data_IF_394246632589
#
_entry.id   IF_394246632589
#
_cell.length_a   1.000
_cell.length_b   1.000
_cell.length_c   1.000
_cell.angle_alpha   90.00
_cell.angle_beta   90.00
_cell.angle_gamma   90.00
#
_symmetry.space_group_name_H-M   'P 1'
#
loop_
_entity.id
_entity.type
_entity.pdbx_description
1 polymer ?
#
# COMPACT_ATOMS: atom_id res chain seq x y z
N UNK A 1 5.72 -22.47 -4.11
CA UNK A 1 5.89 -21.25 -5.20
C UNK A 1 6.98 -21.91 -6.27
N UNK A 2 8.11 -22.85 -5.72
CA UNK A 2 9.45 -22.81 -6.28
C UNK A 2 9.26 -23.57 -7.58
N UNK A 3 8.13 -25.04 -7.58
CA UNK A 3 7.66 -25.43 -9.04
C UNK A 3 6.84 -24.68 -9.84
N UNK A 4 6.15 -23.40 -9.76
CA UNK A 4 5.31 -23.28 -10.47
C UNK A 4 7.14 -21.77 -11.00
N UNK A 5 7.35 -21.51 -10.53
CA UNK A 5 8.85 -20.88 -11.17
C UNK A 5 9.13 -21.78 -12.68
N UNK A 6 9.45 -22.67 -11.92
CA UNK A 6 10.32 -23.44 -12.79
C UNK A 6 9.17 -24.07 -14.24
N UNK A 7 7.97 -24.04 -13.69
CA UNK A 7 7.06 -24.29 -14.65
C UNK A 7 6.81 -23.28 -15.66
N UNK A 8 6.40 -21.83 -14.85
CA UNK A 8 5.99 -21.04 -15.87
C UNK A 8 6.77 -19.84 -15.92
N UNK A 9 8.31 -20.18 -15.30
CA UNK A 9 9.62 -18.85 -15.57
C UNK A 9 9.48 -17.76 -14.01
N UNK A 10 10.23 -16.99 -14.03
CA UNK A 10 10.28 -16.07 -13.18
C UNK A 10 9.12 -14.51 -13.19
N UNK A 11 8.85 -14.79 -14.93
CA UNK A 11 7.59 -13.36 -15.09
C UNK A 11 6.81 -13.98 -14.79
N UNK A 12 6.71 -14.45 -13.23
CA UNK A 12 4.83 -15.31 -12.79
C UNK A 12 4.50 -14.51 -11.80
N UNK A 13 3.53 -13.99 -11.99
CA UNK A 13 3.15 -13.41 -10.46
C UNK A 13 2.33 -13.91 -9.44
N UNK A 14 3.21 -14.02 -8.18
CA UNK A 14 2.05 -14.62 -7.20
C UNK A 14 1.21 -13.71 -6.23
N UNK A 15 0.26 -14.01 -5.26
CA UNK A 15 -0.54 -13.72 -4.58
C UNK A 15 -0.85 -14.11 -3.65
N UNK A 16 -0.88 -13.92 -2.51
CA UNK A 16 -1.31 -14.31 -0.84
C UNK A 16 -2.74 -13.76 -1.03
N UNK A 17 -3.67 -14.40 0.40
CA UNK A 17 -5.36 -14.01 0.46
C UNK A 17 -5.20 -13.71 1.76
N UNK A 18 -4.03 -13.38 2.44
CA UNK A 18 -3.78 -13.22 4.09
C UNK A 18 -2.69 -12.83 4.87
N UNK A 19 -2.64 -12.22 5.50
CA UNK A 19 -1.51 -11.86 6.55
C UNK A 19 -0.37 -12.90 6.48
N UNK A 20 -0.64 -13.88 7.48
CA UNK A 20 -0.09 -15.25 7.31
C UNK A 20 0.54 -15.99 6.31
N UNK A 21 0.47 -15.46 5.07
CA UNK A 21 1.32 -16.21 3.79
C UNK A 21 1.79 -15.13 3.17
N UNK A 22 2.29 -13.96 3.85
CA UNK A 22 2.86 -13.01 3.27
C UNK A 22 4.09 -13.00 2.95
N UNK A 23 4.42 -13.47 4.68
CA UNK A 23 6.16 -13.27 5.26
C UNK A 23 6.68 -14.52 4.19
N UNK A 24 6.23 -16.18 4.25
CA UNK A 24 6.97 -16.66 3.82
C UNK A 24 6.57 -16.59 2.10
N UNK A 25 5.91 -15.80 1.39
CA UNK A 25 5.57 -15.59 0.18
C UNK A 25 6.78 -14.59 -0.47
N UNK A 26 6.88 -13.57 0.42
CA UNK A 26 7.53 -12.52 -0.30
C UNK A 26 9.25 -13.15 -0.23
N UNK A 27 9.69 -13.26 1.13
CA UNK A 27 11.05 -14.12 0.94
C UNK A 27 11.30 -15.30 0.05
N UNK A 28 10.25 -15.91 -0.50
CA UNK A 28 10.41 -17.10 -1.60
C UNK A 28 10.90 -16.46 -2.57
N UNK A 29 9.73 -15.00 -3.29
CA UNK A 29 9.44 -14.55 -4.11
C UNK A 29 10.82 -13.79 -4.42
N UNK A 30 11.90 -13.49 -3.20
CA UNK A 30 13.01 -12.63 -3.36
C UNK A 30 13.92 -13.72 -3.44
N UNK A 31 14.20 -14.72 -2.72
CA UNK A 31 14.90 -16.00 -3.29
C UNK A 31 15.22 -16.41 -4.82
N UNK A 32 13.60 -16.58 -5.29
CA UNK A 32 13.42 -16.75 -6.52
C UNK A 32 13.19 -15.73 -7.63
N UNK A 33 13.52 -15.01 -7.49
CA UNK A 33 13.25 -13.68 -8.61
C UNK A 33 11.92 -13.33 -9.14
N UNK A 34 10.55 -13.82 -8.82
CA UNK A 34 9.61 -14.16 -9.22
C UNK A 34 8.99 -12.50 -9.15
N UNK A 35 7.08 -12.25 -9.27
CA UNK A 35 6.89 -11.16 -9.29
C UNK A 35 5.77 -11.10 -8.28
N UNK A 36 6.21 -10.16 -7.53
CA UNK A 36 5.52 -9.85 -6.39
C UNK A 36 4.20 -8.69 -6.73
N UNK A 37 2.81 -8.53 -7.32
CA UNK A 37 2.39 -7.36 -7.97
C UNK A 37 1.92 -6.59 -5.99
N UNK A 38 1.45 -7.14 -5.23
CA UNK A 38 1.17 -6.50 -4.14
C UNK A 38 0.42 -7.35 -3.01
N UNK A 39 0.32 -6.79 -2.03
CA UNK A 39 -0.05 -7.89 -0.60
C UNK A 39 -1.34 -8.03 -0.63
N UNK A 40 -1.98 -8.76 0.04
CA UNK A 40 -3.52 -8.65 0.51
C UNK A 40 -3.71 -7.84 0.86
N UNK A 41 -3.16 -7.06 1.55
CA UNK A 41 -3.52 -5.51 2.37
C UNK A 41 -1.87 -4.65 1.97
N UNK A 42 -1.99 -3.98 1.03
CA UNK A 42 -0.51 -3.36 0.60
C UNK A 42 -0.33 -2.35 1.61
N UNK A 43 0.77 -2.18 2.43
CA UNK A 43 2.03 -1.74 3.40
C UNK A 43 3.37 -1.92 3.39
N UNK A 44 4.01 -1.08 3.49
CA UNK A 44 5.31 -1.20 3.72
C UNK A 44 5.89 -1.99 4.93
N UNK A 45 5.33 -2.10 5.85
CA UNK A 45 5.10 -2.84 7.09
C UNK A 45 4.31 -4.27 6.97
N UNK A 46 3.51 -4.41 6.31
CA UNK A 46 2.85 -5.76 6.07
C UNK A 46 3.87 -6.91 5.18
N UNK A 47 4.98 -7.68 6.05
CA UNK A 47 5.02 -9.11 5.46
C UNK A 47 6.58 -8.89 4.87
N UNK A 48 7.03 -7.65 4.52
CA UNK A 48 8.50 -7.01 4.21
C UNK A 48 9.47 -7.31 5.31
N UNK A 49 9.37 -6.63 6.81
CA UNK A 49 10.23 -6.18 7.59
C UNK A 49 10.89 -7.88 7.95
N UNK A 50 9.69 -8.88 8.26
CA UNK A 50 10.25 -10.00 8.34
C UNK A 50 10.93 -11.24 7.63
N UNK A 51 9.96 -10.43 6.41
CA UNK A 51 10.57 -11.71 5.16
C UNK A 51 11.87 -10.97 4.67
N UNK A 52 12.21 -9.49 4.04
CA UNK A 52 13.87 -9.44 4.12
C UNK A 52 14.93 -9.42 5.28
N UNK A 53 14.31 -9.35 6.22
CA UNK A 53 15.20 -9.12 7.38
C UNK A 53 15.27 -7.77 8.06
N UNK A 54 14.60 -7.04 7.58
CA UNK A 54 14.92 -5.38 7.77
C UNK A 54 14.66 -4.99 9.36
N UNK A 55 15.61 -4.15 10.18
CA UNK A 55 15.23 -3.30 11.40
C UNK A 55 14.77 -2.42 11.34
N UNK A 56 13.68 -2.58 12.29
CA UNK A 56 12.60 -1.17 12.46
C UNK A 56 13.23 -0.62 13.44
N UNK A 57 13.96 -0.93 14.78
CA UNK A 57 14.14 -0.44 15.61
C UNK A 57 14.70 1.27 15.59
N UNK A 58 13.90 2.00 16.19
CA UNK A 58 14.23 3.54 15.91
C UNK A 58 13.64 4.33 14.99
N UNK A 59 12.64 3.34 13.93
CA UNK A 59 12.19 3.90 12.71
C UNK A 59 11.10 3.45 12.71
N UNK A 60 10.27 3.12 13.94
CA UNK A 60 8.96 2.88 13.99
C UNK A 60 8.03 3.60 13.52
N UNK A 61 7.27 3.76 12.15
CA UNK A 61 6.17 4.49 11.96
C UNK A 61 6.92 5.32 10.68
N UNK A 62 8.19 4.93 10.56
CA UNK A 62 8.92 6.09 9.12
C UNK A 62 8.68 5.13 8.04
N UNK A 63 7.63 5.30 7.49
CA UNK A 63 7.39 4.90 5.93
C UNK A 63 8.14 5.60 5.17
N UNK A 64 8.95 6.39 4.78
CA UNK A 64 10.04 6.79 4.13
C UNK A 64 11.70 5.88 4.27
N UNK A 65 11.91 5.34 5.84
CA UNK A 65 12.88 5.00 6.00
C UNK A 65 12.10 3.15 5.43
N UNK A 66 11.14 2.73 5.83
CA UNK A 66 10.88 1.34 5.17
C UNK A 66 11.01 1.38 4.33
N UNK A 67 10.43 1.71 3.11
CA UNK A 67 10.66 1.96 1.38
C UNK A 67 11.79 2.03 1.22
N UNK A 68 12.92 2.92 1.56
CA UNK A 68 14.01 2.95 1.22
C UNK A 68 15.00 1.43 1.54
N UNK A 69 14.71 0.84 2.61
CA UNK A 69 15.33 -0.43 3.02
C UNK A 69 14.62 -2.09 2.36
N UNK A 70 13.44 -1.39 2.41
CA UNK A 70 12.90 -2.64 0.94
C UNK A 70 13.76 -2.28 -0.28
N UNK A 71 13.67 -1.37 -0.99
CA UNK A 71 14.26 -0.86 -1.65
C UNK A 71 15.85 -1.07 -2.24
N UNK A 72 17.12 -1.49 -1.04
CA UNK A 72 17.88 -1.56 -0.86
C UNK A 72 18.30 -3.27 -0.66
N UNK A 73 16.96 -4.04 0.25
CA UNK A 73 17.13 -5.60 -0.20
C UNK A 73 16.88 -5.99 -1.41
N UNK A 74 15.49 -5.14 -2.44
CA UNK A 74 15.60 -5.61 -3.44
C UNK A 74 16.52 -5.63 -5.03
N UNK A 75 17.67 -4.51 -4.44
CA UNK A 75 18.99 -4.29 -5.10
C UNK A 75 19.75 -5.23 -5.18
N UNK A 76 19.57 -5.69 -4.09
CA UNK A 76 20.98 -6.95 -3.36
C UNK A 76 20.54 -8.04 -4.42
N UNK A 77 19.55 -8.12 -5.20
CA UNK A 77 19.10 -9.08 -6.24
C UNK A 77 18.88 -8.52 -7.54
N UNK A 78 18.79 -7.13 -7.80
CA UNK A 78 18.01 -6.45 -9.06
C UNK A 78 16.80 -7.26 -9.13
N UNK A 79 16.10 -6.85 -8.09
CA UNK A 79 14.18 -7.29 -7.90
C UNK A 79 13.29 -5.77 -8.13
N UNK A 80 14.53 -4.68 -7.55
CA UNK A 80 13.14 -3.62 -7.73
C UNK A 80 11.95 -3.33 -8.33
N UNK A 81 12.51 -4.41 -9.60
CA UNK A 81 10.87 -3.63 -10.29
C UNK A 81 10.02 -5.03 -10.68
N UNK A 82 10.19 -5.83 -9.62
CA UNK A 82 9.83 -6.96 -9.35
C UNK A 82 8.71 -7.15 -8.07
N UNK A 83 8.73 -6.19 -7.23
CA UNK A 83 7.49 -5.91 -6.22
C UNK A 83 7.23 -4.88 -6.09
N UNK A 84 5.77 -4.83 -5.57
CA UNK A 84 5.77 -3.53 -5.22
C UNK A 84 4.88 -3.02 -3.70
N UNK A 85 4.74 -2.09 -3.62
CA UNK A 85 3.24 -1.59 -2.40
C UNK A 85 2.82 -0.76 -2.14
N UNK A 86 2.36 -0.10 -1.48
CA UNK A 86 1.81 1.52 -1.56
C UNK A 86 2.12 2.21 -0.82
N UNK A 87 2.79 3.13 -1.00
CA UNK A 87 3.26 4.69 -0.23
C UNK A 87 2.74 4.62 1.39
N UNK A 88 2.00 4.31 1.82
CA UNK A 88 1.15 4.88 3.02
C UNK A 88 0.24 3.18 3.21
N UNK A 89 0.22 2.85 4.63
CA UNK A 89 -0.46 1.94 5.27
C UNK A 89 -2.15 2.67 4.92
N UNK A 90 -3.10 2.43 4.08
CA UNK A 90 -4.67 2.90 3.76
C UNK A 90 -5.35 3.21 5.36
N UNK A 91 -5.31 2.29 6.09
CA UNK A 91 -5.60 2.67 7.51
C UNK A 91 -5.34 3.93 8.10
N UNK A 92 -3.99 4.24 7.54
CA UNK A 92 -3.51 5.51 8.10
C UNK A 92 -4.07 6.79 7.54
N UNK A 93 -4.13 6.41 6.02
CA UNK A 93 -4.66 7.32 5.27
C UNK A 93 -5.53 7.85 5.75
N UNK A 94 -6.86 7.22 6.01
CA UNK A 94 -8.30 6.76 6.19
C UNK A 94 -8.46 7.50 7.82
N UNK A 95 -7.56 7.38 8.56
CA UNK A 95 -7.49 8.20 9.91
C UNK A 95 -7.75 9.38 10.08
N UNK A 96 -6.02 9.87 9.37
CA UNK A 96 -5.95 11.58 9.19
C UNK A 96 -6.56 12.39 8.10
N UNK A 97 -7.54 11.57 7.19
CA UNK A 97 -7.87 12.21 6.14
C UNK A 97 -9.67 12.66 6.44
N UNK A 98 -10.23 11.21 8.15
CA UNK A 98 -10.92 11.34 8.96
C UNK A 98 -11.11 12.56 9.49
N UNK A 99 -9.87 12.28 10.76
CA UNK A 99 -10.00 13.67 11.51
C UNK A 99 -9.78 15.11 11.07
N UNK A 100 -9.06 15.35 9.76
CA UNK A 100 -8.99 16.62 8.77
C UNK A 100 -10.21 16.90 8.64
N UNK A 101 -11.46 16.22 8.18
CA UNK A 101 -12.79 16.26 8.12
C UNK A 101 -13.52 16.99 8.75
N UNK A 102 -12.98 15.43 10.27
CA UNK A 102 -14.18 16.18 11.51
C UNK A 102 -13.50 17.46 12.34
N UNK A 103 -11.98 17.90 11.44
CA UNK A 103 -11.98 19.68 12.34
C UNK A 103 -12.40 20.63 11.33
N UNK A 104 -12.69 20.34 10.00
CA UNK A 104 -13.55 20.90 8.85
C UNK A 104 -15.10 21.12 9.47
N UNK A 105 -15.48 20.12 9.73
CA UNK A 105 -16.86 19.84 10.40
C UNK A 105 -16.98 20.70 11.49
N UNK A 106 -16.47 20.19 12.25
CA UNK A 106 -16.65 21.27 13.34
C UNK A 106 -16.13 22.70 13.62
N UNK A 107 -15.27 23.44 12.61
CA UNK A 107 -15.40 24.87 12.12
C UNK A 107 -16.08 25.09 11.11
N UNK A 108 -17.38 24.36 10.79
CA UNK A 108 -18.32 24.61 10.49
C UNK A 108 -17.92 25.25 8.85
N UNK A 109 -17.20 24.48 8.25
CA UNK A 109 -16.30 24.43 6.88
C UNK A 109 -17.22 23.95 5.67
N UNK A 110 -17.60 22.82 6.35
CA UNK A 110 -18.14 21.58 5.53
C UNK A 110 -19.18 20.72 5.94
N UNK A 111 -20.39 20.50 5.35
CA UNK A 111 -21.48 19.07 5.62
C UNK A 111 -21.23 18.39 6.09
N UNK A 112 -21.62 17.11 7.10
CA UNK A 112 -21.66 15.70 7.32
C UNK A 112 -21.75 15.03 6.51
N UNK A 113 -22.63 15.29 5.05
CA UNK A 113 -22.29 14.25 4.02
C UNK A 113 -22.03 14.99 3.02
N UNK A 114 -20.83 15.77 3.11
CA UNK A 114 -20.17 16.51 1.52
C UNK A 114 -18.95 15.59 1.23
N UNK A 115 -19.39 14.55 0.41
CA UNK A 115 -18.69 13.35 -0.15
C UNK A 115 -17.40 14.13 -1.01
N UNK A 116 -17.39 15.32 -1.72
CA UNK A 116 -16.56 15.89 -2.42
C UNK A 116 -15.52 17.15 -1.33
N UNK A 117 -16.01 17.22 -0.49
CA UNK A 117 -15.01 17.96 0.49
C UNK A 117 -13.71 16.63 0.91
N UNK A 118 -15.09 15.52 1.31
CA UNK A 118 -14.00 14.62 2.01
C UNK A 118 -12.99 13.76 0.87
N UNK A 119 -13.14 13.76 -0.25
CA UNK A 119 -12.76 13.00 -1.15
C UNK A 119 -11.19 14.49 -1.52
N UNK A 120 -11.06 15.69 -1.52
CA UNK A 120 -10.41 16.72 -1.34
C UNK A 120 -9.40 16.27 -0.63
N UNK A 121 -10.00 16.19 1.10
CA UNK A 121 -9.05 15.74 2.36
C UNK A 121 -8.48 14.68 1.95
N UNK A 122 -9.27 13.68 1.18
CA UNK A 122 -7.99 12.28 1.58
C UNK A 122 -6.83 12.64 0.36
N UNK A 123 -7.40 13.14 -1.07
CA UNK A 123 -5.94 13.53 -1.58
C UNK A 123 -4.90 14.45 -0.99
N UNK A 124 -5.28 15.52 0.06
CA UNK A 124 -4.56 16.57 0.80
C UNK A 124 -3.80 15.41 1.31
N UNK A 125 -4.23 14.53 2.62
CA UNK A 125 -3.81 13.51 3.26
C UNK A 125 -2.61 12.63 2.47
N UNK A 126 -3.41 12.06 1.26
CA UNK A 126 -2.39 11.39 0.51
C UNK A 126 -0.58 12.30 0.12
N UNK A 127 -1.29 13.54 -0.25
CA UNK A 127 -0.08 14.31 -0.83
C UNK A 127 0.93 14.51 -0.02
N UNK A 128 0.30 14.74 1.60
CA UNK A 128 1.42 15.18 2.37
C UNK A 128 2.26 14.10 3.26
N UNK A 129 1.74 12.85 2.57
CA UNK A 129 2.65 11.70 2.58
C UNK A 129 3.43 11.12 1.64
N UNK A 130 3.08 11.96 0.61
CA UNK A 130 4.38 11.76 -0.69
C UNK A 130 3.49 10.55 -1.69
N UNK A 131 2.26 9.73 -1.02
CA UNK A 131 1.59 8.77 -1.74
C UNK A 131 1.23 9.24 -3.27
N UNK A 132 1.51 10.07 -3.70
CA UNK A 132 0.50 10.65 -5.36
C UNK A 132 -1.18 10.59 -4.68
N UNK A 133 -1.51 10.71 -6.16
CA UNK A 133 -3.08 10.98 -6.07
C UNK A 133 -3.59 9.52 -5.71
N UNK A 134 -4.84 9.75 -5.11
CA UNK A 134 -5.55 8.74 -4.88
C UNK A 134 -6.97 8.02 -5.51
N UNK A 135 -7.02 7.49 -6.17
CA UNK A 135 -8.49 6.93 -7.16
C UNK A 135 -9.14 6.77 -6.54
N UNK A 136 -10.46 7.48 -6.00
CA UNK A 136 -11.69 7.75 -5.48
C UNK A 136 -12.85 7.21 -5.94
N UNK A 137 -13.99 5.79 -5.75
CA UNK A 137 -14.99 6.23 -6.27
C UNK A 137 -16.02 5.60 -5.51
N UNK A 138 -17.22 6.13 -5.94
CA UNK A 138 -18.16 5.91 -5.13
C UNK A 138 -18.75 4.30 -5.64
N UNK A 139 -19.28 3.26 -4.11
CA UNK A 139 -19.98 2.32 -4.45
C UNK A 139 -20.90 2.01 -5.67
N UNK A 140 -20.80 1.30 -6.51
CA UNK A 140 -21.85 1.63 -7.75
C UNK A 140 -22.17 -0.31 -8.13
N UNK A 141 -22.40 -0.90 -7.13
CA UNK A 141 -22.45 -2.48 -7.90
C UNK A 141 -24.42 -2.54 -7.21
N UNK A 142 -24.53 -3.25 -7.04
CA UNK A 142 -26.13 -3.45 -6.47
C UNK A 142 -26.82 -2.42 -6.17
N UNK A 143 -26.77 -1.52 -5.59
CA UNK A 143 -27.06 -0.31 -5.20
C UNK A 143 -25.69 0.50 -4.98
N UNK A 144 -26.44 1.74 -5.67
CA UNK A 144 -25.27 3.34 -5.83
C UNK A 144 -25.39 3.68 -4.54
N UNK A 145 -24.05 3.51 -3.84
CA UNK A 145 -24.11 4.84 -2.67
C UNK A 145 -23.22 5.98 -2.57
N UNK A 146 -23.65 7.08 -2.93
CA UNK A 146 -22.60 8.13 -3.48
C UNK A 146 -21.64 8.67 -2.28
N UNK A 147 -21.82 8.25 -1.01
CA UNK A 147 -21.48 8.70 0.06
C UNK A 147 -19.88 7.34 0.70
N UNK A 148 -20.59 6.42 -0.16
CA UNK A 148 -19.89 5.33 0.31
C UNK A 148 -18.24 5.41 -0.83
N UNK A 149 -16.78 5.95 -0.30
CA UNK A 149 -16.00 5.77 -0.57
C UNK A 149 -15.49 4.95 -0.84
N UNK A 150 -14.69 4.24 -2.27
CA UNK A 150 -13.69 3.19 -1.93
C UNK A 150 -12.14 3.94 -2.46
N UNK A 151 -11.42 3.91 -2.12
CA UNK A 151 -9.91 4.03 -2.17
C UNK A 151 -8.92 2.90 -2.75
N UNK A 152 -8.19 3.59 -3.52
CA UNK A 152 -6.98 2.85 -4.52
C UNK A 152 -6.01 3.86 -4.68
N UNK A 153 -4.90 3.34 -3.79
CA UNK A 153 -3.72 4.32 -3.64
C UNK A 153 -2.83 3.71 -4.74
N UNK A 154 -2.20 4.44 -5.21
CA UNK A 154 -0.91 4.39 -6.75
C UNK A 154 -0.16 3.27 -5.50
N UNK A 155 0.58 2.32 -6.51
CA UNK A 155 1.69 1.54 -6.32
C UNK A 155 3.29 2.10 -6.36
N UNK A 156 3.75 1.58 -5.11
CA UNK A 156 5.06 2.36 -4.74
C UNK A 156 6.32 1.39 -6.10
N UNK A 157 6.59 2.04 -6.77
CA UNK A 157 7.47 1.35 -7.69
C UNK A 157 9.36 1.11 -7.41
N UNK A 158 9.28 0.10 -6.65
CA UNK A 158 10.96 0.14 -6.01
C UNK A 158 12.13 0.58 -6.96
N UNK A 159 11.82 0.14 -8.27
CA UNK A 159 12.94 0.59 -9.05
C UNK A 159 12.80 2.31 -9.89
N UNK A 160 12.13 3.13 -9.24
CA UNK A 160 12.39 4.89 -9.61
C UNK A 160 13.06 5.36 -9.13
#
# INVERSE_FOLDING_TARGET
MPRQIATYGKDTAFFSTNCGLQEPLIRMIWEGGAIYPQQCCPSPYHGYPAALNIDVSGHEGDVPYMLEQIAAKLKEKGQEGRMSTWGVPINMLMIDAGVRFAIEYAEGRVDPNDAEAFKRIINEAAAARGVGEVTITSYDEEVKLDNFLMLLCPFHDFSK
#
